data_IF_755941724046
#
_entry.id   IF_755941724046
#
_cell.length_a   1.000
_cell.length_b   1.000
_cell.length_c   1.000
_cell.angle_alpha   90.00
_cell.angle_beta   90.00
_cell.angle_gamma   90.00
#
_symmetry.space_group_name_H-M   'P 1'
#
loop_
_entity.id
_entity.type
_entity.pdbx_description
1 polymer ?
#
# COMPACT_ATOMS: atom_id res chain seq x y z
N UNK A 1 -9.87 1.31 13.83
CA UNK A 1 -10.28 1.23 12.55
C UNK A 1 -9.99 1.72 11.25
N UNK A 2 -9.59 0.92 10.30
CA UNK A 2 -8.95 1.14 9.03
C UNK A 2 -10.01 2.44 7.98
N UNK A 3 -9.39 3.80 7.70
CA UNK A 3 -9.44 4.67 7.19
C UNK A 3 -8.86 5.21 5.75
N UNK A 4 -9.19 5.19 4.64
CA UNK A 4 -8.60 5.77 3.33
C UNK A 4 -8.65 7.17 3.61
N UNK A 5 -7.59 8.38 4.00
CA UNK A 5 -7.57 9.58 4.14
C UNK A 5 -7.17 10.23 2.64
N UNK A 6 -8.24 10.67 1.70
CA UNK A 6 -7.84 11.79 0.34
C UNK A 6 -7.25 12.71 1.10
N UNK A 7 -6.69 13.16 0.34
CA UNK A 7 -5.77 14.40 0.50
C UNK A 7 -5.28 15.50 -0.34
N UNK A 8 -5.38 16.25 -0.39
CA UNK A 8 -4.83 17.41 -1.73
C UNK A 8 -3.17 17.45 -1.67
N UNK A 9 -2.71 17.89 -2.48
CA UNK A 9 -1.36 18.30 -2.43
C UNK A 9 -1.15 18.95 -3.69
N UNK A 10 -0.42 19.69 -3.79
CA UNK A 10 0.27 20.79 -4.38
C UNK A 10 0.45 20.43 -6.08
N UNK A 11 0.53 18.99 -6.28
CA UNK A 11 0.46 18.56 -7.55
C UNK A 11 -0.53 17.88 -7.69
N UNK A 12 -1.48 17.63 -7.10
CA UNK A 12 -2.84 16.38 -7.25
C UNK A 12 -3.30 16.15 -6.09
N UNK A 13 -3.83 14.76 -5.91
CA UNK A 13 -4.60 14.30 -5.07
C UNK A 13 -4.00 13.09 -4.81
N UNK A 14 -3.72 12.82 -3.48
CA UNK A 14 -3.16 10.79 -2.88
C UNK A 14 -4.09 10.92 -1.53
N UNK A 15 -4.12 9.22 -1.39
CA UNK A 15 -4.84 8.60 -0.26
C UNK A 15 -3.50 8.65 0.82
N UNK A 16 -3.83 8.21 1.93
CA UNK A 16 -3.39 7.51 2.89
C UNK A 16 -4.20 6.36 3.53
N UNK A 17 -3.52 5.14 3.90
CA UNK A 17 -4.36 4.64 4.43
C UNK A 17 -3.92 4.67 6.16
N UNK A 18 -4.75 4.78 6.91
CA UNK A 18 -4.67 5.03 8.35
C UNK A 18 -5.56 3.58 9.38
N UNK A 19 -4.38 2.98 9.73
CA UNK A 19 -4.90 1.94 10.60
C UNK A 19 -5.16 2.24 12.55
N UNK A 20 -5.96 2.27 13.06
CA UNK A 20 -5.89 2.74 14.37
C UNK A 20 -4.77 3.87 14.57
N UNK A 21 -5.12 5.07 13.79
CA UNK A 21 -4.04 6.21 13.83
C UNK A 21 -2.81 6.42 13.52
N UNK A 22 -2.70 5.18 12.78
CA UNK A 22 -0.52 4.95 11.80
C UNK A 22 -1.14 4.92 10.56
N UNK A 23 -0.39 5.65 10.07
CA UNK A 23 -0.03 5.23 8.11
C UNK A 23 0.32 4.81 8.05
N UNK A 24 -0.06 3.56 7.44
CA UNK A 24 0.54 2.30 7.38
C UNK A 24 1.12 2.24 5.54
N UNK A 25 0.48 3.12 4.71
CA UNK A 25 0.94 3.29 3.44
C UNK A 25 0.25 4.10 2.63
N UNK A 26 1.02 4.72 1.50
CA UNK A 26 0.43 6.26 1.20
C UNK A 26 0.19 5.99 -0.52
N UNK A 27 -0.28 6.16 -1.00
CA UNK A 27 -0.95 6.03 -2.78
C UNK A 27 0.61 7.04 -3.44
N UNK A 28 1.10 6.55 -4.67
CA UNK A 28 1.36 8.32 -5.56
C UNK A 28 0.33 9.26 -5.32
N UNK A 29 0.75 10.69 -6.10
CA UNK A 29 0.35 11.99 -6.58
C UNK A 29 -0.90 11.65 -7.43
N UNK A 30 -2.03 11.04 -7.62
CA UNK A 30 -3.34 11.29 -8.82
C UNK A 30 -3.74 12.28 -9.51
N UNK A 31 -3.95 12.62 -10.60
CA UNK A 31 -4.31 14.04 -11.09
C UNK A 31 -5.48 14.56 -11.01
N UNK A 32 -6.69 13.06 -10.58
CA UNK A 32 -8.06 13.62 -10.01
C UNK A 32 -8.57 12.93 -9.02
N UNK A 33 -9.59 13.22 -8.65
CA UNK A 33 -10.30 12.32 -7.25
C UNK A 33 -10.24 11.12 -7.85
N UNK A 34 -11.01 10.93 -9.04
CA UNK A 34 -11.72 9.75 -9.75
C UNK A 34 -10.47 8.66 -9.85
N UNK A 35 -9.62 8.96 -10.29
CA UNK A 35 -8.53 8.34 -10.62
C UNK A 35 -7.57 7.79 -8.70
N UNK A 36 -7.77 8.87 -7.98
CA UNK A 36 -7.56 8.17 -6.41
C UNK A 36 -8.45 7.31 -5.82
N UNK A 37 -9.44 7.61 -6.03
CA UNK A 37 -10.81 6.71 -5.81
C UNK A 37 -10.58 5.09 -6.26
N UNK A 38 -10.33 5.58 -7.57
CA UNK A 38 -9.55 3.97 -8.33
C UNK A 38 -8.86 3.10 -7.58
N UNK A 39 -7.48 4.14 -7.27
CA UNK A 39 -6.51 3.78 -6.77
C UNK A 39 -6.80 2.77 -5.11
N UNK A 40 -7.72 3.29 -4.51
CA UNK A 40 -8.20 3.05 -3.18
C UNK A 40 -9.24 1.79 -3.44
N UNK A 41 -10.18 1.63 -4.36
CA UNK A 41 -10.73 0.40 -4.75
C UNK A 41 -9.63 -0.75 -5.22
N UNK A 42 -8.80 -0.32 -6.06
CA UNK A 42 -7.52 -1.04 -6.30
C UNK A 42 -6.85 -1.83 -5.33
N UNK A 43 -6.93 -1.11 -4.47
CA UNK A 43 -6.05 -1.54 -2.71
C UNK A 43 -6.57 -2.31 -2.39
N UNK A 44 -8.35 -2.08 -2.52
CA UNK A 44 -8.90 -2.73 -1.09
C UNK A 44 -8.89 -4.13 -2.11
N UNK A 45 -9.24 -4.87 -3.31
CA UNK A 45 -9.39 -5.56 -3.58
C UNK A 45 -8.11 -6.63 -4.36
N UNK A 46 -7.02 -5.52 -4.48
CA UNK A 46 -4.75 -6.73 -4.49
C UNK A 46 -4.79 -6.94 -3.40
N UNK A 47 -4.99 -5.84 -2.06
CA UNK A 47 -4.71 -6.34 -0.74
C UNK A 47 -5.64 -7.56 -0.33
N UNK A 48 -6.70 -8.11 -0.47
CA UNK A 48 -7.41 -9.21 0.06
C UNK A 48 -6.88 -10.84 -0.69
N UNK A 49 -5.90 -10.63 -1.77
CA UNK A 49 -5.30 -11.66 -2.41
C UNK A 49 -4.08 -12.36 -1.92
N UNK A 50 -3.68 -11.45 -1.34
CA UNK A 50 -2.60 -11.81 0.35
C UNK A 50 -1.09 -12.78 -0.88
N UNK A 51 -1.05 -12.20 -1.64
CA UNK A 51 0.48 -12.08 -2.28
C UNK A 51 1.02 -11.28 -2.40
N UNK A 52 2.22 -12.12 -1.57
CA UNK A 52 3.58 -11.57 -1.27
C UNK A 52 4.49 -12.00 -1.79
N UNK A 53 5.38 -11.38 -2.29
CA UNK A 53 6.62 -11.68 -3.08
C UNK A 53 8.12 -10.88 -2.05
N UNK A 54 8.52 -11.75 -1.48
CA UNK A 54 10.55 -10.81 -0.94
C UNK A 54 11.13 -10.59 -1.63
N UNK A 55 11.22 -9.37 -2.22
CA UNK A 55 12.76 -9.47 -3.28
C UNK A 55 13.84 -9.32 -2.47
N UNK A 56 14.39 -9.52 -1.37
CA UNK A 56 15.70 -9.51 -0.48
C UNK A 56 15.55 -10.62 -0.19
N UNK A 57 14.95 -12.26 -1.28
CA UNK A 57 15.31 -13.49 -1.19
C UNK A 57 15.69 -13.76 -2.48
N UNK A 58 17.04 -13.83 -2.60
CA UNK A 58 17.54 -14.17 -4.39
C UNK A 58 16.68 -15.08 -4.61
N UNK A 59 16.18 -16.34 -4.15
CA UNK A 59 15.82 -17.51 -5.16
C UNK A 59 14.45 -17.71 -4.52
N UNK A 60 13.55 -16.47 -4.28
CA UNK A 60 12.32 -17.01 -3.70
C UNK A 60 11.41 -16.73 -5.21
N UNK A 61 9.99 -17.35 -5.04
CA UNK A 61 9.48 -17.57 -5.96
C UNK A 61 8.82 -16.16 -6.77
N UNK A 62 8.77 -15.65 -7.62
CA UNK A 62 8.52 -14.73 -8.46
C UNK A 62 7.03 -14.53 -8.52
N UNK A 63 5.93 -13.93 -7.82
CA UNK A 63 4.59 -13.69 -8.19
C UNK A 63 4.21 -12.66 -9.59
N UNK A 64 3.04 -13.32 -10.20
CA UNK A 64 2.43 -12.52 -11.06
C UNK A 64 1.76 -11.30 -9.99
N UNK A 65 1.65 -9.82 -10.98
CA UNK A 65 0.66 -9.06 -9.95
C UNK A 65 -0.67 -9.52 -10.58
N UNK A 66 -1.49 -8.99 -9.25
CA UNK A 66 -1.38 -7.54 -8.02
C UNK A 66 -0.61 -8.53 -7.28
N UNK A 67 0.00 -8.17 -6.47
CA UNK A 67 0.94 -8.62 -5.56
C UNK A 67 1.61 -7.56 -4.46
N UNK A 68 1.70 -7.80 -3.27
CA UNK A 68 3.21 -6.52 -2.22
C UNK A 68 4.05 -7.31 -3.20
N UNK A 69 5.06 -6.11 -2.84
CA UNK A 69 6.48 -6.52 -2.77
C UNK A 69 7.68 -5.96 -2.00
N UNK A 70 8.41 -6.74 -1.09
CA UNK A 70 9.00 -6.80 0.02
C UNK A 70 10.20 -6.02 -0.51
N UNK A 71 10.59 -4.62 -0.34
CA UNK A 71 12.09 -4.65 -0.54
C UNK A 71 13.20 -3.88 0.21
N UNK A 72 14.30 -3.75 0.21
CA UNK A 72 15.10 -3.30 1.27
C UNK A 72 15.74 -1.76 0.34
N UNK A 73 15.94 -0.46 1.24
CA UNK A 73 16.19 0.64 0.28
C UNK A 73 17.67 0.91 0.62
N UNK A 74 18.03 1.72 0.61
CA UNK A 74 19.75 1.97 0.32
C UNK A 74 19.87 1.86 1.76
N UNK A 75 19.36 2.85 2.85
CA UNK A 75 19.59 2.71 3.78
C UNK A 75 19.77 1.33 5.07
N UNK A 76 19.17 0.07 4.18
CA UNK A 76 18.84 -1.12 4.64
C UNK A 76 17.67 -1.13 5.20
N UNK A 77 16.67 -0.40 5.05
CA UNK A 77 15.51 -0.34 6.10
C UNK A 77 14.94 -1.05 4.50
N UNK A 78 13.66 -1.74 5.33
CA UNK A 78 12.29 -2.92 4.22
C UNK A 78 11.57 -1.83 4.01
N UNK A 79 10.59 -1.79 3.00
CA UNK A 79 9.38 -1.29 2.70
C UNK A 79 8.95 -2.59 1.85
N UNK A 80 7.66 -2.04 2.06
CA UNK A 80 6.56 -2.62 0.94
C UNK A 80 5.86 -1.90 -0.37
N UNK A 81 5.37 -2.60 -1.02
CA UNK A 81 4.87 -1.47 -2.28
C UNK A 81 3.76 -2.50 -2.59
N UNK A 82 2.28 -1.85 -2.43
CA UNK A 82 1.33 -2.57 -3.52
C UNK A 82 1.08 -2.59 -4.78
N UNK A 83 1.35 -3.66 -5.83
CA UNK A 83 1.18 -3.26 -7.44
C UNK A 83 0.04 -4.36 -7.73
N UNK A 84 -0.79 -3.13 -8.38
CA UNK A 84 -2.11 -3.66 -9.14
C UNK A 84 -2.05 -4.60 -10.10
N UNK A 85 -2.54 -5.23 -10.94
CA UNK A 85 -2.73 -6.27 -12.10
C UNK A 85 -1.95 -5.90 -13.32
N UNK A 86 -1.77 -4.07 -13.58
CA UNK A 86 -1.20 -3.60 -14.54
C UNK A 86 0.04 -3.48 -14.50
N UNK A 87 0.69 -4.15 -13.36
CA UNK A 87 2.01 -3.16 -12.57
C UNK A 87 1.99 -1.82 -12.26
N UNK A 88 1.44 -1.39 -11.99
CA UNK A 88 1.42 0.15 -11.08
C UNK A 88 1.61 -0.25 -9.80
N UNK A 89 2.35 0.66 -9.11
CA UNK A 89 2.52 0.93 -8.03
C UNK A 89 1.29 2.05 -7.38
N UNK A 90 0.53 0.89 -6.05
CA UNK A 90 -0.67 1.89 -5.95
C UNK A 90 -0.79 2.24 -4.13
N UNK A 91 0.39 1.40 -3.68
CA UNK A 91 0.35 1.84 -2.45
C UNK A 91 2.16 1.55 -1.87
N UNK A 92 2.65 2.66 -1.24
CA UNK A 92 3.98 2.24 -0.59
C UNK A 92 3.81 2.63 0.72
N UNK A 93 4.86 1.77 1.51
CA UNK A 93 4.63 1.57 3.36
C UNK A 93 5.66 2.50 3.67
N UNK A 94 5.94 3.00 5.05
CA UNK A 94 6.77 3.76 4.85
C UNK A 94 7.94 2.95 5.37
N UNK A 95 9.31 3.18 5.95
CA UNK A 95 10.73 2.54 6.19
C UNK A 95 10.32 1.68 7.67
N UNK A 96 10.73 0.48 7.46
CA UNK A 96 10.89 -0.13 9.32
C UNK A 96 12.05 -1.03 9.10
N UNK A 97 12.45 -0.53 10.45
CA UNK A 97 14.22 -1.91 10.48
C UNK A 97 13.91 -3.24 10.72
N UNK A 98 12.54 -3.54 10.55
CA UNK A 98 12.31 -5.30 10.30
C UNK A 98 11.71 -5.23 10.05
N UNK A 99 12.08 -6.40 8.46
CA UNK A 99 11.14 -7.16 7.86
C UNK A 99 9.62 -7.79 8.25
N UNK A 100 9.69 -8.01 9.45
CA UNK A 100 8.61 -8.83 10.34
C UNK A 100 7.67 -7.87 10.48
N UNK A 101 8.04 -6.36 10.65
CA UNK A 101 6.89 -5.26 10.87
C UNK A 101 6.59 -5.10 9.59
N UNK A 102 6.73 -5.15 8.66
CA UNK A 102 6.41 -5.02 7.23
C UNK A 102 5.18 -5.87 6.87
N UNK A 103 5.57 -7.50 7.22
CA UNK A 103 4.32 -8.12 7.36
C UNK A 103 3.36 -8.36 8.10
N UNK A 104 3.58 -7.66 9.20
CA UNK A 104 1.97 -7.73 10.44
C UNK A 104 1.20 -6.06 9.69
N UNK A 105 2.18 -5.46 9.37
CA UNK A 105 1.67 -4.42 8.70
C UNK A 105 0.90 -4.66 7.60
N UNK A 106 1.35 -5.57 6.34
CA UNK A 106 0.90 -6.37 5.19
C UNK A 106 -0.37 -6.97 6.24
N UNK A 107 -0.38 -7.92 7.08
CA UNK A 107 -1.51 -8.25 7.12
C UNK A 107 -3.16 -8.19 7.84
N UNK A 108 -2.30 -6.61 8.61
CA UNK A 108 -3.31 -5.75 8.66
C UNK A 108 -4.27 -5.22 7.78
N UNK A 109 -3.72 -4.70 6.76
CA UNK A 109 -4.02 -3.95 5.31
C UNK A 109 -4.70 -5.07 5.04
N UNK A 110 -4.28 -6.15 4.37
CA UNK A 110 -5.29 -7.49 3.79
C UNK A 110 -6.31 -7.96 4.54
N UNK A 111 -6.58 -7.71 6.05
CA UNK A 111 -7.90 -7.94 6.58
C UNK A 111 -8.51 -6.34 6.81
N UNK A 112 -7.88 -5.47 7.18
CA UNK A 112 -8.93 -4.13 7.33
C UNK A 112 -9.07 -2.98 6.24
N UNK A 113 -7.98 -3.19 5.24
CA UNK A 113 -8.22 -2.45 3.83
C UNK A 113 -9.72 -2.95 3.10
N UNK A 114 -9.96 -3.95 2.90
CA UNK A 114 -11.19 -3.86 1.90
C UNK A 114 -12.45 -3.49 2.90
N UNK A 115 -12.69 -3.33 3.87
CA UNK A 115 -13.87 -2.82 4.81
C UNK A 115 -13.52 -1.33 5.22
N UNK A 116 -12.25 -0.76 5.08
CA UNK A 116 -12.30 0.19 5.06
C UNK A 116 -12.69 1.54 4.57
N UNK A 117 -13.58 2.24 6.22
CA UNK A 117 -14.05 3.83 4.80
C UNK A 117 -13.18 4.82 4.40
N UNK A 118 -13.73 5.49 3.62
CA UNK A 118 -13.02 6.58 2.61
C UNK A 118 -13.57 7.88 3.28
N UNK A 119 -12.43 8.68 3.55
CA UNK A 119 -12.51 10.06 4.35
C UNK A 119 -11.86 10.71 3.16
N UNK A 120 -12.66 12.18 2.90
CA UNK A 120 -12.16 13.07 2.61
C UNK A 120 -12.05 14.26 3.17
N UNK A 121 -10.58 14.79 3.76
CA UNK A 121 -10.24 15.87 4.06
C UNK A 121 -10.52 17.17 3.26
N UNK A 122 -11.24 18.24 3.53
CA UNK A 122 -10.92 19.26 3.12
C UNK A 122 -10.31 20.42 3.48
#
# INVERSE_FOLDING_TARGET
MAKFIIKETKTGIKFDLDINSHIVCTSEVYTTLSACKNGIESVKKNSALNKIEDLTIEDSEKLTNPKFEIYEDKKGHFRFRLKASNGQIIAVSEDFKDKKDCLKVIDLIVKEAPNAEVVEVK
#
